data_IF_203782299656
#
_entry.id   IF_203782299656
#
_cell.length_a   1.000
_cell.length_b   1.000
_cell.length_c   1.000
_cell.angle_alpha   90.00
_cell.angle_beta   90.00
_cell.angle_gamma   90.00
#
_symmetry.space_group_name_H-M   'P 1'
#
loop_
_entity.id
_entity.type
_entity.pdbx_description
1 polymer ?
#
# COMPACT_ATOMS: atom_id res chain seq x y z
N UNK A 1 -8.41 -37.98 -4.72
CA UNK A 1 -7.05 -37.36 -4.58
C UNK A 1 -7.53 -36.14 -5.48
N UNK A 2 -7.94 -35.03 -4.90
CA UNK A 2 -8.36 -33.72 -5.73
C UNK A 2 -7.40 -32.93 -6.03
N UNK A 3 -7.30 -32.81 -7.18
CA UNK A 3 -5.80 -31.80 -7.29
C UNK A 3 -6.31 -30.60 -7.21
N UNK A 4 -5.74 -29.29 -6.05
CA UNK A 4 -6.01 -28.58 -6.11
C UNK A 4 -5.12 -27.46 -6.63
N UNK A 5 -5.75 -27.26 -7.78
CA UNK A 5 -5.34 -26.19 -8.54
C UNK A 5 -5.68 -25.15 -7.93
N UNK A 6 -5.67 -24.38 -7.29
CA UNK A 6 -6.07 -22.44 -6.90
C UNK A 6 -5.39 -22.36 -8.29
N UNK A 7 -6.08 -21.59 -8.81
CA UNK A 7 -6.08 -20.60 -10.31
C UNK A 7 -4.67 -19.65 -9.89
N UNK A 8 -3.71 -20.00 -10.34
CA UNK A 8 -2.74 -19.20 -9.89
C UNK A 8 -2.66 -17.77 -10.37
N UNK A 9 -2.52 -16.30 -9.72
CA UNK A 9 -3.04 -15.58 -9.99
C UNK A 9 -1.56 -15.13 -10.60
N UNK A 10 -1.72 -14.67 -11.99
CA UNK A 10 -0.34 -13.97 -12.70
C UNK A 10 -0.35 -12.50 -12.67
N UNK A 11 0.48 -11.86 -12.44
CA UNK A 11 0.94 -10.67 -12.38
C UNK A 11 2.53 -10.09 -13.21
N UNK A 12 2.38 -9.35 -13.71
CA UNK A 12 3.40 -8.32 -14.61
C UNK A 12 4.49 -8.28 -13.55
N UNK A 13 5.70 -8.91 -13.73
CA UNK A 13 6.49 -8.77 -12.93
C UNK A 13 8.02 -8.09 -13.56
N UNK A 14 8.73 -6.85 -13.18
CA UNK A 14 9.48 -6.42 -13.56
C UNK A 14 10.89 -7.14 -13.38
N UNK A 15 12.02 -7.54 -14.64
CA UNK A 15 12.86 -8.15 -14.89
C UNK A 15 13.99 -7.92 -13.67
N UNK A 16 14.11 -6.79 -12.88
CA UNK A 16 14.86 -6.64 -12.13
C UNK A 16 14.75 -7.56 -10.66
N UNK A 17 13.15 -7.49 -10.72
CA UNK A 17 12.65 -8.06 -9.39
C UNK A 17 12.55 -9.83 -8.93
N UNK A 18 12.83 -10.11 -10.28
CA UNK A 18 12.84 -11.54 -10.09
C UNK A 18 14.13 -12.29 -9.55
N UNK A 19 13.91 -12.86 -8.72
CA UNK A 19 14.62 -13.54 -7.29
C UNK A 19 14.05 -14.77 -6.95
N UNK A 20 14.74 -15.73 -6.35
CA UNK A 20 14.45 -16.89 -5.99
C UNK A 20 13.68 -17.23 -5.30
N UNK A 21 12.56 -18.04 -5.46
CA UNK A 21 11.38 -18.68 -4.51
C UNK A 21 10.37 -17.79 -5.71
N UNK A 22 10.20 -17.20 -6.63
CA UNK A 22 9.53 -16.02 -7.85
C UNK A 22 9.19 -17.57 -8.30
N UNK A 23 8.02 -18.01 -9.17
CA UNK A 23 7.45 -18.64 -10.22
C UNK A 23 6.70 -17.82 -10.99
N UNK A 24 8.00 -18.14 -12.15
CA UNK A 24 7.34 -17.39 -13.51
C UNK A 24 6.72 -18.43 -14.76
N UNK A 25 5.81 -17.67 -15.34
CA UNK A 25 5.81 -18.03 -16.44
C UNK A 25 6.53 -18.23 -17.47
N UNK A 26 6.52 -19.31 -17.97
CA UNK A 26 7.73 -19.92 -19.08
C UNK A 26 7.23 -19.30 -20.56
N UNK A 27 7.74 -18.94 -21.56
CA UNK A 27 8.05 -18.20 -22.76
C UNK A 27 7.09 -19.72 -23.73
N UNK A 28 6.08 -19.57 -24.12
CA UNK A 28 4.37 -20.35 -24.82
C UNK A 28 4.00 -20.39 -23.71
N UNK A 29 3.58 -20.13 -22.71
CA UNK A 29 2.56 -19.30 -21.95
C UNK A 29 1.47 -20.86 -21.20
N UNK A 30 2.30 -22.07 -20.97
CA UNK A 30 1.64 -22.96 -20.41
C UNK A 30 1.46 -23.57 -18.96
N UNK A 31 2.80 -23.23 -18.65
CA UNK A 31 3.59 -23.34 -17.03
C UNK A 31 4.38 -22.69 -16.61
N UNK A 32 4.50 -22.51 -15.29
CA UNK A 32 4.87 -21.53 -14.55
C UNK A 32 6.27 -22.87 -13.75
N UNK A 33 7.34 -22.09 -13.85
CA UNK A 33 8.43 -22.64 -12.96
C UNK A 33 9.21 -21.75 -12.05
N UNK A 34 9.65 -22.38 -10.76
CA UNK A 34 10.30 -21.26 -9.35
C UNK A 34 11.55 -21.22 -10.45
N UNK A 35 11.93 -19.72 -9.83
CA UNK A 35 12.95 -19.45 -9.83
C UNK A 35 14.37 -19.74 -8.73
N UNK A 36 15.08 -20.64 -8.77
CA UNK A 36 16.10 -20.86 -7.43
C UNK A 36 17.44 -20.23 -7.31
N UNK A 37 17.59 -19.53 -8.25
CA UNK A 37 18.83 -18.55 -8.80
C UNK A 37 18.93 -17.01 -9.77
N UNK A 38 19.53 -16.04 -9.80
CA UNK A 38 19.09 -15.10 -10.42
C UNK A 38 20.94 -14.77 -10.60
N UNK A 39 21.12 -14.03 -11.71
CA UNK A 39 22.40 -13.76 -12.10
C UNK A 39 22.26 -12.47 -12.83
N UNK A 40 23.33 -11.42 -13.31
CA UNK A 40 22.40 -10.07 -13.60
C UNK A 40 24.02 -9.85 -14.56
N UNK A 41 23.72 -10.76 -16.03
CA UNK A 41 24.92 -10.17 -16.82
C UNK A 41 24.74 -8.21 -17.61
N UNK A 42 26.25 -7.77 -17.06
CA UNK A 42 26.49 -6.16 -17.82
C UNK A 42 26.75 -6.25 -19.36
N UNK A 43 26.26 -5.26 -19.94
CA UNK A 43 26.96 -4.74 -21.00
C UNK A 43 28.54 -4.41 -21.28
N UNK A 44 28.81 -4.12 -21.92
CA UNK A 44 30.63 -3.62 -22.53
C UNK A 44 30.70 -2.43 -21.80
N UNK A 45 29.30 -1.70 -20.84
CA UNK A 45 29.86 -0.27 -20.81
C UNK A 45 29.42 -0.83 -19.19
N UNK A 46 29.40 -1.59 -18.70
CA UNK A 46 28.95 -1.85 -17.12
C UNK A 46 27.33 -2.07 -16.72
N UNK A 47 26.64 -1.75 -17.52
CA UNK A 47 25.63 -1.78 -17.46
C UNK A 47 24.85 -2.84 -17.17
N UNK A 48 23.91 -3.07 -16.55
CA UNK A 48 22.83 -4.33 -16.28
C UNK A 48 22.30 -4.40 -17.69
N UNK A 49 22.21 -5.28 -18.28
CA UNK A 49 21.37 -6.02 -19.42
C UNK A 49 20.67 -6.90 -19.55
N UNK A 50 20.96 -8.42 -18.90
CA UNK A 50 20.14 -9.42 -19.20
C UNK A 50 19.90 -10.14 -17.50
N UNK A 51 18.81 -10.25 -17.52
CA UNK A 51 18.79 -10.96 -15.75
C UNK A 51 18.63 -12.34 -16.29
N UNK A 52 19.29 -12.95 -15.99
CA UNK A 52 19.60 -14.89 -16.15
C UNK A 52 19.20 -15.61 -14.80
N UNK A 53 17.70 -16.19 -14.80
CA UNK A 53 17.28 -16.40 -13.53
C UNK A 53 17.01 -17.97 -14.15
N UNK A 54 18.14 -18.70 -12.83
CA UNK A 54 17.66 -20.43 -12.98
C UNK A 54 16.72 -21.09 -12.41
N UNK A 55 15.94 -22.24 -13.32
CA UNK A 55 14.82 -22.57 -12.62
C UNK A 55 14.89 -23.71 -12.16
N UNK A 56 13.69 -24.44 -11.58
CA UNK A 56 13.95 -25.48 -10.48
C UNK A 56 14.27 -26.72 -11.85
N UNK A 57 13.83 -26.70 -12.48
CA UNK A 57 14.07 -27.67 -13.54
C UNK A 57 15.38 -27.50 -14.40
N UNK A 58 16.37 -26.43 -14.07
CA UNK A 58 17.84 -26.42 -14.78
C UNK A 58 17.62 -25.77 -15.77
N UNK A 59 16.84 -25.36 -16.03
CA UNK A 59 16.76 -24.38 -17.42
C UNK A 59 17.14 -22.74 -17.10
N UNK A 60 17.17 -22.42 -18.40
CA UNK A 60 17.67 -20.67 -17.58
C UNK A 60 16.81 -19.63 -18.56
N UNK A 61 16.21 -18.71 -18.16
CA UNK A 61 15.26 -17.87 -18.95
C UNK A 61 16.18 -16.54 -18.82
N UNK A 62 16.39 -15.82 -19.89
CA UNK A 62 16.82 -14.62 -20.09
C UNK A 62 16.09 -13.29 -20.11
N UNK A 63 15.99 -12.54 -19.46
CA UNK A 63 15.03 -11.33 -19.70
C UNK A 63 16.00 -10.26 -19.72
N UNK A 64 15.51 -9.38 -20.72
CA UNK A 64 15.96 -8.03 -20.99
C UNK A 64 15.55 -6.83 -19.75
N UNK A 65 16.29 -6.42 -19.25
CA UNK A 65 16.22 -5.48 -18.38
C UNK A 65 15.51 -3.81 -18.75
N UNK A 66 14.64 -3.32 -18.06
CA UNK A 66 13.31 -2.64 -18.47
C UNK A 66 12.27 -3.28 -19.01
N UNK A 67 12.41 -5.14 -19.30
CA UNK A 67 11.03 -5.46 -19.87
C UNK A 67 10.49 -6.02 -18.15
N UNK A 68 9.13 -6.73 -18.79
CA UNK A 68 8.64 -7.56 -18.10
C UNK A 68 8.46 -8.50 -18.36
N UNK A 69 7.93 -9.12 -17.22
CA UNK A 69 7.14 -11.38 -17.37
C UNK A 69 6.40 -11.37 -16.76
N UNK A 70 5.81 -12.53 -17.05
CA UNK A 70 4.43 -12.86 -15.80
C UNK A 70 4.97 -14.15 -14.65
N UNK A 71 4.62 -13.76 -13.48
CA UNK A 71 4.99 -14.03 -12.26
C UNK A 71 3.81 -14.65 -11.54
N UNK A 72 3.49 -15.95 -10.91
CA UNK A 72 2.43 -16.22 -9.79
C UNK A 72 2.66 -15.14 -8.70
N UNK A 73 1.51 -14.76 -8.48
CA UNK A 73 1.63 -13.55 -7.00
C UNK A 73 2.28 -14.25 -6.09
N UNK A 74 3.59 -13.78 -5.34
CA UNK A 74 3.83 -13.81 -4.17
C UNK A 74 3.06 -15.09 -3.25
N UNK A 75 3.01 -15.75 -2.65
CA UNK A 75 1.87 -16.74 -1.71
C UNK A 75 2.38 -15.63 -0.79
N UNK A 76 2.96 -14.96 0.11
CA UNK A 76 2.83 -13.59 0.97
C UNK A 76 2.05 -12.56 0.52
N UNK A 77 1.17 -12.60 -0.67
CA UNK A 77 0.40 -11.44 -1.37
C UNK A 77 -0.96 -12.56 -1.61
N UNK A 78 -1.15 -13.79 -2.05
CA UNK A 78 -2.04 -14.35 -2.99
C UNK A 78 -2.42 -14.93 -1.37
N UNK A 79 -2.11 -15.20 -0.27
CA UNK A 79 -3.22 -15.33 0.57
C UNK A 79 -3.95 -14.15 1.71
N UNK A 80 -3.89 -13.10 0.83
CA UNK A 80 -4.68 -11.73 1.48
C UNK A 80 -6.03 -11.52 0.54
N UNK A 81 -6.42 -12.17 -0.57
CA UNK A 81 -7.62 -12.12 -1.20
C UNK A 81 -8.85 -13.50 -0.49
N UNK A 82 -8.05 -14.35 -0.36
CA UNK A 82 -8.83 -15.89 -0.70
C UNK A 82 -10.09 -15.82 -0.12
N UNK A 83 -9.95 -15.87 1.28
CA UNK A 83 -11.65 -16.41 1.86
C UNK A 83 -12.85 -15.42 1.67
N UNK A 84 -12.74 -13.88 0.54
CA UNK A 84 -14.24 -13.18 0.71
C UNK A 84 -15.03 -13.09 -0.25
N UNK A 85 -13.83 -13.41 -1.14
CA UNK A 85 -14.65 -13.39 -2.69
C UNK A 85 -14.10 -12.09 -3.42
N UNK A 86 -15.35 -11.61 -4.13
CA UNK A 86 -15.05 -10.00 -4.93
C UNK A 86 -14.77 -8.92 -3.50
N UNK A 87 -14.13 -7.45 -4.38
CA UNK A 87 -13.96 -6.52 -3.12
C UNK A 87 -15.18 -6.08 -2.62
N UNK A 88 -16.28 -6.62 -2.88
CA UNK A 88 -17.74 -5.78 -2.51
C UNK A 88 -18.36 -7.18 -1.95
N UNK A 89 -17.74 -7.99 -1.41
CA UNK A 89 -17.93 -9.09 -0.47
C UNK A 89 -17.16 -9.20 0.40
N UNK A 90 -16.09 -8.47 0.62
CA UNK A 90 -14.97 -8.13 1.77
C UNK A 90 -15.71 -6.68 2.49
N UNK A 91 -16.11 -5.84 1.56
CA UNK A 91 -16.89 -4.77 1.57
C UNK A 91 -17.94 -5.02 2.82
N UNK A 92 -19.07 -5.97 2.05
CA UNK A 92 -20.29 -6.65 3.08
C UNK A 92 -19.68 -7.27 4.26
N UNK A 93 -19.05 -7.96 3.85
CA UNK A 93 -18.84 -8.68 5.50
C UNK A 93 -18.25 -7.84 6.66
N UNK A 94 -16.88 -6.78 6.34
CA UNK A 94 -16.91 -5.68 7.05
C UNK A 94 -17.64 -5.29 7.26
N UNK A 95 -19.03 -4.59 7.03
CA UNK A 95 -19.92 -4.13 7.34
C UNK A 95 -21.22 -4.98 8.35
N UNK A 96 -20.72 -6.07 8.13
CA UNK A 96 -21.68 -6.80 8.92
C UNK A 96 -21.17 -7.05 10.30
N UNK A 97 -19.64 -7.02 10.15
CA UNK A 97 -19.21 -7.38 11.36
C UNK A 97 -19.51 -5.76 12.67
N UNK A 98 -19.56 -4.23 11.88
CA UNK A 98 -19.49 -3.70 12.31
C UNK A 98 -21.12 -2.93 12.07
N UNK A 99 -21.45 -3.07 12.44
CA UNK A 99 -23.21 -2.97 12.00
C UNK A 99 -23.32 -2.04 12.79
N UNK A 100 -23.13 -1.75 14.23
CA UNK A 100 -22.88 -0.27 15.13
C UNK A 100 -22.49 0.97 14.58
N UNK A 101 -21.40 0.90 13.76
CA UNK A 101 -21.10 2.01 12.83
C UNK A 101 -21.34 2.69 11.99
N UNK A 102 -22.50 4.19 11.79
CA UNK A 102 -23.05 4.20 10.60
C UNK A 102 -21.92 4.84 9.62
N UNK A 103 -21.08 4.93 9.93
CA UNK A 103 -19.94 5.67 9.23
C UNK A 103 -19.55 4.49 7.89
N UNK A 104 -19.06 3.37 8.66
CA UNK A 104 -18.72 2.04 7.85
C UNK A 104 -19.69 1.80 7.19
N UNK A 105 -21.40 1.33 7.34
CA UNK A 105 -22.82 0.95 7.03
C UNK A 105 -22.94 2.37 5.61
N UNK A 106 -22.04 3.84 5.64
CA UNK A 106 -22.29 4.58 4.57
C UNK A 106 -21.80 4.32 3.60
N UNK A 107 -20.23 3.54 3.74
CA UNK A 107 -19.24 3.41 3.07
C UNK A 107 -19.62 2.21 2.40
N UNK A 108 -19.60 1.54 2.87
CA UNK A 108 -20.00 -0.33 2.11
C UNK A 108 -21.50 -0.07 1.46
N UNK A 109 -22.53 0.75 1.98
CA UNK A 109 -23.60 0.66 0.47
C UNK A 109 -23.28 1.37 -0.47
N UNK A 110 -22.28 2.50 -0.68
CA UNK A 110 -21.44 2.88 -2.02
C UNK A 110 -20.92 2.00 -2.79
N UNK A 111 -19.98 1.25 -1.65
CA UNK A 111 -19.25 0.10 -2.54
C UNK A 111 -19.41 -0.96 -2.88
N UNK A 112 -20.09 -1.20 -2.04
CA UNK A 112 -20.78 -3.22 -2.64
C UNK A 112 -22.28 -2.83 -4.21
N UNK A 113 -22.09 -1.74 -4.26
CA UNK A 113 -23.23 -1.19 -5.61
C UNK A 113 -22.08 -1.18 -6.51
N UNK A 114 -20.70 -1.51 -6.69
CA UNK A 114 -19.58 -1.96 -7.65
C UNK A 114 -18.27 -0.86 -7.28
N UNK A 115 -17.57 -1.56 -6.82
CA UNK A 115 -16.10 -1.21 -6.58
C UNK A 115 -15.80 -0.63 -7.91
N UNK A 116 -15.10 0.85 -8.49
CA UNK A 116 -14.44 1.12 -9.40
C UNK A 116 -13.18 1.29 -8.94
N UNK A 117 -12.06 0.87 -9.64
CA UNK A 117 -10.66 1.00 -9.04
C UNK A 117 -9.90 2.41 -10.37
N UNK A 118 -11.16 2.65 -11.19
CA UNK A 118 -10.86 3.94 -12.36
C UNK A 118 -11.49 5.14 -11.52
N UNK A 119 -12.34 5.39 -10.65
CA UNK A 119 -13.08 6.31 -9.68
C UNK A 119 -12.25 7.03 -9.33
N UNK A 120 -11.79 8.23 -8.82
CA UNK A 120 -11.34 8.47 -7.59
C UNK A 120 -12.56 8.91 -6.19
N UNK A 121 -13.76 8.38 -6.87
CA UNK A 121 -14.88 8.35 -5.64
C UNK A 121 -14.88 7.43 -4.50
N UNK A 122 -14.79 6.37 -5.79
CA UNK A 122 -14.56 4.32 -5.03
C UNK A 122 -13.40 4.64 -4.03
N UNK A 123 -12.33 5.19 -4.84
CA UNK A 123 -10.98 4.97 -4.18
C UNK A 123 -10.86 5.92 -2.79
N UNK A 124 -11.42 6.77 -3.14
CA UNK A 124 -11.41 7.35 -1.32
C UNK A 124 -12.57 6.53 -0.32
N UNK A 125 -13.63 6.28 -0.93
CA UNK A 125 -14.39 5.39 -0.31
C UNK A 125 -13.59 4.25 0.43
N UNK A 126 -12.59 3.34 -0.50
CA UNK A 126 -12.25 2.20 0.18
C UNK A 126 -11.28 2.69 1.10
N UNK A 127 -10.61 3.91 0.79
CA UNK A 127 -9.39 4.40 1.44
C UNK A 127 -10.03 4.83 3.14
N UNK A 128 -11.17 5.34 2.76
CA UNK A 128 -12.18 6.63 4.02
C UNK A 128 -12.29 4.93 4.72
N UNK A 129 -12.66 4.11 4.14
CA UNK A 129 -13.29 3.04 5.55
C UNK A 129 -11.94 2.45 5.91
N UNK A 130 -10.99 1.88 5.07
CA UNK A 130 -9.63 1.58 5.85
C UNK A 130 -9.52 2.12 7.23
N UNK A 131 -9.43 3.37 7.08
CA UNK A 131 -9.00 4.38 8.32
C UNK A 131 -10.17 4.58 9.08
N UNK A 132 -10.92 4.46 8.76
CA UNK A 132 -12.44 4.17 10.14
C UNK A 132 -12.32 3.19 10.50
N UNK A 133 -11.67 1.80 9.97
CA UNK A 133 -11.58 0.68 10.44
C UNK A 133 -10.36 0.52 11.52
N UNK A 134 -9.35 1.56 11.38
CA UNK A 134 -8.24 1.48 12.04
C UNK A 134 -8.09 2.02 13.37
N UNK A 135 -8.78 3.45 12.47
CA UNK A 135 -8.64 4.45 13.44
C UNK A 135 -9.54 4.63 14.60
N UNK A 136 -11.06 4.07 14.32
CA UNK A 136 -12.29 4.60 14.99
C UNK A 136 -12.40 3.76 15.93
N UNK A 137 -12.30 2.00 15.02
CA UNK A 137 -12.75 0.96 15.30
C UNK A 137 -11.73 -0.11 15.99
N UNK A 138 -10.32 0.23 15.66
CA UNK A 138 -9.26 -0.07 16.04
C UNK A 138 -8.78 -1.61 15.68
N UNK A 139 -9.60 -1.96 14.23
CA UNK A 139 -9.72 -3.28 13.49
C UNK A 139 -8.68 -2.99 12.68
N UNK A 140 -7.20 -3.52 12.91
CA UNK A 140 -6.22 -3.36 12.15
C UNK A 140 -6.06 -4.47 11.24
N UNK A 141 -7.14 -5.34 11.18
CA UNK A 141 -7.05 -6.50 10.21
C UNK A 141 -8.00 -6.15 9.22
N UNK A 142 -9.31 -5.75 9.51
CA UNK A 142 -9.65 -5.44 8.19
C UNK A 142 -9.77 -4.17 7.38
N UNK A 143 -8.92 -3.40 8.04
CA UNK A 143 -8.17 -2.48 7.67
C UNK A 143 -7.29 -2.73 6.69
N UNK A 144 -6.51 -3.66 7.11
CA UNK A 144 -5.12 -4.10 5.90
C UNK A 144 -6.21 -4.61 5.25
N UNK A 145 -7.09 -5.63 5.17
CA UNK A 145 -7.44 -6.52 4.30
C UNK A 145 -8.39 -5.40 2.83
N UNK A 146 -8.79 -4.04 3.31
CA UNK A 146 -9.61 -3.15 2.86
C UNK A 146 -8.00 -2.13 2.13
N UNK A 147 -7.15 -2.47 3.24
CA UNK A 147 -6.08 -1.50 2.01
C UNK A 147 -5.66 -2.20 0.89
N UNK A 148 -5.64 -3.45 1.11
CA UNK A 148 -5.04 -4.59 -0.08
C UNK A 148 -5.50 -4.59 -1.26
N UNK A 149 -6.85 -4.19 -1.23
CA UNK A 149 -8.12 -3.89 -2.58
C UNK A 149 -6.98 -2.99 -3.28
N UNK A 150 -6.32 -2.19 -2.80
CA UNK A 150 -5.67 -0.38 -3.38
C UNK A 150 -4.47 -0.77 -3.64
N UNK A 151 -3.31 -1.44 -3.50
CA UNK A 151 -2.05 -1.83 -2.60
C UNK A 151 -1.40 -2.57 -4.05
N UNK A 152 -2.24 -3.11 -4.75
CA UNK A 152 -1.59 -4.22 -5.69
C UNK A 152 -1.90 -3.03 -7.05
N UNK A 153 -2.74 -1.80 -7.20
CA UNK A 153 -2.40 -0.84 -7.86
C UNK A 153 -1.80 0.14 -8.66
N UNK A 154 -0.81 -0.73 -9.93
CA UNK A 154 0.06 0.14 -10.35
C UNK A 154 0.01 1.75 -10.24
N UNK A 155 1.12 2.36 -10.32
CA UNK A 155 1.13 3.91 -10.88
C UNK A 155 0.97 4.15 -12.30
N UNK A 156 0.00 5.16 -12.95
CA UNK A 156 -0.38 5.23 -14.37
C UNK A 156 -0.82 6.61 -14.25
N UNK A 157 0.21 6.95 -13.91
CA UNK A 157 0.16 8.54 -14.24
C UNK A 157 -0.77 9.58 -13.92
N UNK A 158 -1.63 9.10 -12.97
CA UNK A 158 -2.53 10.24 -12.56
C UNK A 158 -2.45 10.36 -10.77
N UNK A 159 -1.55 11.56 -10.70
CA UNK A 159 -1.33 11.57 -9.37
C UNK A 159 -2.50 11.93 -8.67
N UNK A 160 -3.65 12.22 -8.62
CA UNK A 160 -4.72 12.36 -8.52
C UNK A 160 -5.43 11.36 -7.90
N UNK A 161 -5.33 9.82 -8.52
CA UNK A 161 -5.74 8.58 -7.72
C UNK A 161 -4.64 8.37 -7.10
N UNK A 162 -3.83 8.38 -7.46
CA UNK A 162 -2.53 7.66 -6.76
C UNK A 162 -2.05 8.07 -5.15
N UNK A 163 -2.32 9.65 -5.24
CA UNK A 163 -2.45 10.21 -3.96
C UNK A 163 -3.44 9.19 -2.79
N UNK A 164 -4.76 8.58 -3.57
CA UNK A 164 -5.40 7.82 -2.64
C UNK A 164 -4.98 5.98 -2.05
N UNK A 165 -4.39 5.69 -3.09
CA UNK A 165 -3.57 4.63 -3.11
C UNK A 165 -2.65 4.77 -2.38
N UNK A 166 -1.73 5.45 -2.33
CA UNK A 166 -0.67 6.38 -1.47
C UNK A 166 -0.71 6.02 -0.23
N UNK A 167 -2.17 6.61 0.14
CA UNK A 167 -2.66 6.36 1.19
C UNK A 167 -2.78 4.82 2.21
N UNK A 168 -3.29 4.02 1.20
CA UNK A 168 -3.65 2.94 1.43
C UNK A 168 -2.35 2.23 1.73
N UNK A 169 -1.48 2.51 0.66
CA UNK A 169 0.17 1.96 0.87
C UNK A 169 1.13 2.32 2.23
N UNK A 170 0.69 3.65 2.98
CA UNK A 170 1.15 4.41 3.72
C UNK A 170 0.49 3.51 5.43
N UNK A 171 -0.88 3.25 5.32
CA UNK A 171 -1.31 2.84 5.96
C UNK A 171 -0.90 0.97 6.71
N UNK A 172 -0.76 0.52 5.28
CA UNK A 172 -0.43 -0.85 4.90
C UNK A 172 1.07 -1.12 5.80
N UNK A 173 1.82 -0.03 5.27
CA UNK A 173 3.12 -0.18 5.46
C UNK A 173 3.26 -0.31 7.02
N UNK A 174 2.57 0.75 7.90
CA UNK A 174 2.35 0.95 8.97
C UNK A 174 1.61 -0.15 10.04
N UNK A 175 0.51 -1.14 9.59
CA UNK A 175 0.03 -2.01 9.98
C UNK A 175 0.67 -3.30 10.06
N UNK A 176 1.86 -3.31 9.46
CA UNK A 176 2.78 -4.33 8.58
C UNK A 176 3.74 -4.47 9.20
N UNK A 177 4.59 -3.37 9.89
CA UNK A 177 5.45 -2.74 10.45
C UNK A 177 6.56 -3.87 11.08
N UNK A 178 6.13 -4.60 11.97
CA UNK A 178 6.34 -5.42 13.18
C UNK A 178 5.95 -6.76 12.39
N UNK A 179 5.65 -7.39 11.12
CA UNK A 179 5.88 -8.72 10.80
C UNK A 179 6.89 -9.22 10.78
N UNK A 180 7.32 -10.54 10.65
CA UNK A 180 8.65 -11.26 10.43
C UNK A 180 9.84 -10.62 9.51
N UNK A 181 10.73 -9.71 10.01
CA UNK A 181 11.86 -8.54 9.40
C UNK A 181 11.28 -7.57 9.11
N UNK A 182 10.10 -6.95 8.84
CA UNK A 182 9.49 -6.03 8.14
C UNK A 182 9.10 -5.93 6.97
N UNK A 183 9.60 -6.52 6.10
CA UNK A 183 9.26 -7.44 4.71
C UNK A 183 8.44 -6.45 3.67
N UNK A 184 7.17 -6.81 4.37
CA UNK A 184 5.39 -6.63 3.92
C UNK A 184 5.73 -5.00 3.83
N UNK A 185 5.98 -4.74 4.71
CA UNK A 185 6.31 -3.05 5.17
C UNK A 185 7.23 -2.39 4.14
N UNK A 186 8.56 -2.84 4.03
CA UNK A 186 9.29 -2.87 3.44
C UNK A 186 8.59 -2.57 1.22
N UNK A 187 8.17 -3.82 1.12
CA UNK A 187 7.52 -3.63 -0.08
C UNK A 187 6.61 -2.87 -0.65
N UNK A 188 5.29 -2.60 0.68
CA UNK A 188 4.50 -1.12 0.22
C UNK A 188 4.91 0.00 0.54
N UNK A 189 6.08 0.20 1.25
CA UNK A 189 6.97 1.09 1.24
C UNK A 189 7.57 1.74 -0.12
N UNK A 190 8.22 0.64 -1.04
CA UNK A 190 8.38 0.52 -2.48
C UNK A 190 7.84 0.88 -3.25
N UNK A 191 6.21 0.27 -2.78
CA UNK A 191 5.42 0.93 -4.08
C UNK A 191 4.95 1.52 -3.88
N UNK A 192 4.81 2.19 -2.85
CA UNK A 192 4.15 3.95 -2.94
C UNK A 192 4.94 4.63 -3.28
N UNK A 193 6.48 4.54 -3.37
CA UNK A 193 7.72 5.50 -3.89
C UNK A 193 8.02 5.32 -5.41
N UNK A 194 6.96 4.36 -6.30
CA UNK A 194 6.83 4.27 -7.54
C UNK A 194 6.77 5.20 -8.67
N UNK A 195 5.84 6.09 -8.30
CA UNK A 195 5.96 7.41 -8.69
C UNK A 195 6.50 8.68 -8.27
N UNK A 196 7.47 8.17 -7.84
CA UNK A 196 8.80 9.38 -7.46
C UNK A 196 9.60 9.29 -8.68
N UNK A 197 9.79 8.00 -9.11
CA UNK A 197 10.51 7.84 -10.40
C UNK A 197 9.61 8.08 -12.02
N UNK A 198 8.80 8.20 -11.86
CA UNK A 198 7.90 8.35 -12.73
C UNK A 198 8.74 9.80 -13.78
N UNK A 199 9.55 10.38 -13.45
CA UNK A 199 10.26 11.32 -14.53
C UNK A 199 11.31 10.52 -14.44
N UNK A 200 11.88 10.75 -16.24
CA UNK A 200 12.80 9.70 -16.54
C UNK A 200 13.92 10.58 -17.05
N UNK A 201 13.87 12.21 -17.14
CA UNK A 201 14.71 12.84 -17.62
C UNK A 201 15.61 13.14 -16.36
N UNK A 202 17.16 12.72 -16.29
CA UNK A 202 18.02 12.74 -15.40
C UNK A 202 17.97 14.33 -14.72
N UNK A 203 17.81 15.28 -15.07
CA UNK A 203 17.82 17.06 -14.82
C UNK A 203 16.66 16.76 -14.10
N UNK A 204 15.60 16.82 -14.36
CA UNK A 204 14.17 16.83 -13.95
C UNK A 204 14.14 15.90 -12.66
N UNK A 205 14.33 15.04 -13.13
CA UNK A 205 14.19 13.49 -11.86
C UNK A 205 15.20 14.18 -10.69
N UNK A 206 16.06 15.10 -10.90
CA UNK A 206 16.86 15.30 -10.01
C UNK A 206 16.03 16.73 -8.88
N UNK A 207 15.71 17.39 -9.67
CA UNK A 207 14.37 18.44 -9.40
C UNK A 207 13.31 18.06 -8.68
N UNK A 208 13.26 17.25 -9.36
CA UNK A 208 11.37 16.55 -8.41
C UNK A 208 12.02 15.95 -6.94
N UNK A 209 13.10 15.29 -7.19
CA UNK A 209 13.49 14.80 -6.15
C UNK A 209 13.74 15.40 -4.63
N UNK A 210 14.78 16.32 -5.41
CA UNK A 210 14.74 17.86 -4.05
C UNK A 210 13.91 18.57 -3.78
N UNK A 211 12.56 18.92 -4.71
CA UNK A 211 11.23 19.60 -4.08
C UNK A 211 10.66 18.37 -3.41
N UNK A 212 11.10 17.08 -3.70
CA UNK A 212 10.05 16.18 -2.45
C UNK A 212 10.72 16.19 -1.21
N UNK A 213 11.77 16.21 -1.38
CA UNK A 213 13.30 15.76 0.17
C UNK A 213 12.22 17.71 0.73
N UNK A 214 11.80 18.50 0.09
CA UNK A 214 11.59 19.73 1.45
C UNK A 214 10.36 19.43 1.58
N UNK A 215 9.56 19.09 0.75
CA UNK A 215 7.55 18.76 1.05
C UNK A 215 7.97 17.73 2.15
N UNK A 216 8.76 16.87 2.33
CA UNK A 216 8.91 15.93 3.37
C UNK A 216 9.50 16.38 5.10
N UNK A 217 10.67 17.50 4.56
CA UNK A 217 11.38 18.15 5.77
C UNK A 217 9.91 19.17 6.16
N UNK A 218 9.22 19.72 5.37
CA UNK A 218 8.20 20.62 5.67
C UNK A 218 6.71 20.13 5.63
N UNK A 219 6.57 19.51 6.06
CA UNK A 219 5.03 18.40 6.01
C UNK A 219 4.26 19.72 6.88
N UNK A 220 2.98 19.63 6.18
CA UNK A 220 1.93 20.09 7.06
C UNK A 220 1.53 19.61 8.06
N UNK A 221 1.50 19.66 9.89
CA UNK A 221 1.14 18.92 10.25
C UNK A 221 -0.14 19.64 11.03
N UNK A 222 -1.02 20.22 11.02
CA UNK A 222 -2.19 21.14 11.17
C UNK A 222 -2.50 21.60 12.03
N UNK A 223 -0.95 22.05 13.25
CA UNK A 223 -0.98 22.50 14.65
C UNK A 223 -2.06 23.64 14.96
N UNK A 224 -1.98 24.61 13.73
CA UNK A 224 -2.95 25.89 14.39
C UNK A 224 -4.60 25.53 13.73
N UNK A 225 -4.86 24.29 13.21
CA UNK A 225 -5.95 24.00 12.86
C UNK A 225 -6.57 22.91 14.23
N UNK A 226 -6.02 22.10 14.54
CA UNK A 226 -6.18 21.40 15.68
C UNK A 226 -6.54 22.43 16.85
N UNK A 227 -5.39 22.81 17.14
CA UNK A 227 -5.45 23.87 18.15
C UNK A 227 -6.92 24.70 18.37
N UNK A 228 -7.18 25.48 16.82
CA UNK A 228 -8.50 25.77 16.90
C UNK A 228 -9.92 24.86 16.98
N UNK A 229 -9.85 23.72 16.57
CA UNK A 229 -11.29 23.23 17.57
C UNK A 229 -11.09 22.30 18.36
N UNK A 230 -10.22 22.94 19.36
CA UNK A 230 -10.06 22.35 20.70
C UNK A 230 -11.36 21.94 21.44
N UNK A 231 -12.28 23.13 21.27
CA UNK A 231 -13.90 23.07 21.87
C UNK A 231 -14.84 22.44 21.06
N UNK A 232 -14.48 21.67 19.51
CA UNK A 232 -15.31 21.13 19.13
C UNK A 232 -14.40 19.94 18.64
N UNK A 233 -15.16 18.26 19.72
CA UNK A 233 -13.77 17.17 19.47
C UNK A 233 -14.25 17.05 17.75
N UNK A 234 -15.38 16.70 17.65
CA UNK A 234 -15.43 16.18 15.93
C UNK A 234 -14.27 16.79 14.84
N UNK A 235 -14.69 18.07 15.43
CA UNK A 235 -13.80 19.20 14.45
C UNK A 235 -12.10 18.69 14.84
N UNK A 236 -11.45 18.39 15.92
CA UNK A 236 -10.10 18.44 16.25
C UNK A 236 -10.17 16.80 15.95
N UNK A 237 -10.86 15.65 16.16
CA UNK A 237 -10.59 14.56 15.17
C UNK A 237 -10.26 14.47 13.68
N UNK A 238 -11.26 15.28 13.12
CA UNK A 238 -11.00 15.33 11.59
C UNK A 238 -9.59 15.84 11.15
N UNK A 239 -9.28 16.87 11.98
CA UNK A 239 -7.78 17.65 11.64
C UNK A 239 -6.80 16.47 12.40
N UNK A 240 -6.52 16.13 13.02
CA UNK A 240 -5.56 15.16 13.78
C UNK A 240 -5.85 13.33 12.57
N UNK A 241 -6.91 13.08 11.99
CA UNK A 241 -7.08 12.16 11.04
C UNK A 241 -6.11 12.51 9.51
N UNK A 242 -6.32 13.96 9.66
CA UNK A 242 -5.42 14.66 8.39
C UNK A 242 -3.73 14.61 9.01
N UNK A 243 -3.67 14.74 10.21
CA UNK A 243 -1.96 14.57 10.79
C UNK A 243 -1.64 13.24 10.69
N UNK A 244 -2.47 12.10 10.79
CA UNK A 244 -2.10 10.80 11.09
C UNK A 244 -2.04 10.40 10.18
N UNK A 245 -2.08 11.16 8.81
CA UNK A 245 -1.92 10.46 7.05
C UNK A 245 -0.79 10.98 6.71
N UNK A 246 -0.46 12.12 7.12
CA UNK A 246 0.58 12.71 6.64
C UNK A 246 1.83 11.96 7.46
N UNK A 247 1.62 11.71 8.96
CA UNK A 247 2.91 11.07 9.53
C UNK A 247 3.14 9.25 9.13
N UNK A 248 1.84 9.07 8.34
CA UNK A 248 1.62 7.38 7.78
C UNK A 248 2.52 7.63 7.00
N UNK A 249 2.40 8.72 5.65
CA UNK A 249 2.81 8.78 4.81
C UNK A 249 4.84 9.15 4.83
N UNK A 250 5.24 9.90 5.65
CA UNK A 250 6.49 10.65 6.07
C UNK A 250 6.95 9.21 6.86
N UNK A 251 6.35 8.47 7.11
CA UNK A 251 7.19 7.05 7.26
C UNK A 251 7.26 6.00 6.47
N UNK A 252 6.43 5.65 5.80
CA UNK A 252 6.15 4.91 4.75
C UNK A 252 7.17 5.81 3.26
N UNK A 253 7.55 6.87 3.45
CA UNK A 253 8.94 7.29 2.49
C UNK A 253 10.38 7.32 2.68
N UNK A 254 10.34 6.68 4.45
CA UNK A 254 11.77 6.68 4.90
C UNK A 254 11.88 7.81 6.01
N UNK A 255 10.95 8.52 6.27
CA UNK A 255 11.02 9.57 7.53
C UNK A 255 11.58 10.95 6.58
N UNK A 256 11.86 11.89 7.36
CA UNK A 256 12.59 13.38 6.97
C UNK A 256 13.85 13.45 7.62
N UNK A 257 14.34 14.57 7.30
CA UNK A 257 15.84 14.64 7.58
C UNK A 257 15.50 16.13 9.21
N UNK A 258 14.12 16.61 8.78
CA UNK A 258 13.71 17.42 10.40
C UNK A 258 12.76 16.34 11.04
N UNK A 259 12.13 14.88 10.89
CA UNK A 259 11.59 13.62 11.56
C UNK A 259 11.84 12.56 11.13
N UNK A 260 13.04 12.32 12.44
CA UNK A 260 13.78 10.44 12.76
C UNK A 260 12.85 9.73 13.33
N UNK A 261 12.90 8.04 12.59
CA UNK A 261 11.81 7.35 13.05
C UNK A 261 11.08 6.87 14.06
N UNK A 262 11.88 7.35 15.16
CA UNK A 262 11.56 7.27 16.37
C UNK A 262 10.49 8.80 16.80
N UNK A 263 10.61 9.48 16.23
CA UNK A 263 10.16 10.60 16.25
C UNK A 263 8.70 10.39 15.88
N UNK A 264 8.37 10.01 14.68
CA UNK A 264 7.47 9.42 13.72
C UNK A 264 6.75 9.09 14.27
N UNK A 265 7.21 7.34 14.90
CA UNK A 265 6.78 6.12 15.67
C UNK A 265 5.85 7.44 17.10
N UNK A 266 6.46 7.87 18.14
CA UNK A 266 5.88 8.71 19.03
C UNK A 266 4.63 9.28 18.86
N UNK A 267 4.73 10.40 17.56
CA UNK A 267 3.77 11.30 16.99
C UNK A 267 2.56 10.17 16.98
N UNK A 268 2.73 9.35 15.61
CA UNK A 268 2.08 8.11 15.28
C UNK A 268 1.02 7.88 16.73
N UNK A 269 2.00 7.05 17.48
CA UNK A 269 0.83 6.61 18.59
C UNK A 269 0.61 7.51 19.45
N UNK A 270 0.99 9.16 19.62
CA UNK A 270 0.11 9.89 20.40
C UNK A 270 -0.69 10.65 19.50
N UNK A 271 -0.72 10.97 18.27
CA UNK A 271 -2.26 10.75 17.53
C UNK A 271 -3.28 9.54 17.56
N UNK A 272 -2.72 8.54 17.58
CA UNK A 272 -3.60 7.01 17.57
C UNK A 272 -4.72 7.34 18.96
N UNK A 273 -3.53 7.40 20.14
CA UNK A 273 -4.65 7.59 21.53
C UNK A 273 -5.52 8.80 21.41
N UNK A 274 -5.08 10.13 20.78
CA UNK A 274 -5.81 11.57 21.26
C UNK A 274 -6.98 11.19 20.06
N UNK A 275 -6.91 10.71 19.01
CA UNK A 275 -8.09 10.32 18.15
C UNK A 275 -9.22 9.52 19.27
N UNK A 276 -8.51 8.23 19.85
CA UNK A 276 -9.50 7.08 20.46
C UNK A 276 -9.94 7.91 21.63
N UNK A 277 -9.20 8.50 21.92
CA UNK A 277 -9.77 9.39 23.39
C UNK A 277 -11.07 10.67 23.13
N UNK A 278 -10.73 11.14 21.99
CA UNK A 278 -12.01 12.08 20.99
C UNK A 278 -13.22 11.58 20.76
N UNK A 279 -13.01 9.79 20.15
CA UNK A 279 -13.97 9.03 20.33
C UNK A 279 -15.02 8.80 21.26
N UNK A 280 -14.24 8.75 22.21
CA UNK A 280 -14.82 8.71 23.73
C UNK A 280 -16.04 9.28 24.01
N UNK A 281 -15.22 10.57 23.99
CA UNK A 281 -16.04 11.65 24.43
C UNK A 281 -17.26 12.19 23.15
N UNK A 282 -17.19 12.02 22.32
CA UNK A 282 -17.85 12.03 20.93
C UNK A 282 -19.39 10.91 21.26
N UNK A 283 -18.72 10.05 21.61
CA UNK A 283 -20.10 8.46 22.00
C UNK A 283 -20.82 9.46 23.07
N UNK A 284 -20.23 10.11 23.89
CA UNK A 284 -20.75 10.58 25.15
C UNK A 284 -21.73 11.35 25.39
N UNK A 285 -21.72 12.48 24.13
CA UNK A 285 -22.00 13.88 23.83
C UNK A 285 -23.45 13.72 22.68
N UNK A 286 -23.65 12.45 22.25
CA UNK A 286 -24.94 11.89 21.90
C UNK A 286 -25.58 10.94 21.84
#
# INVERSE_FOLDING_TARGET
>A
MIDSDVDAQLQPLAAEAVKAGRKLLLPGGERTSEVVDTAVEHDDFGVPAIVVATLESGETVRIATGSTVQAEAPDELAHIVTDEGSPEALVAHVAAIHTESPRVNELAERLTRGVNFKSGSSLQDIRDLALTLYVDLSDAASALRVCDLLTDQPFDGNFGRWNLIEGCLALAAHLTQNDDGGSRAAGYSAALRTADDAETDPLKAKLAAAVRQRQLNEPNLYDREIARSAKNPAAEKDWRGLRLTVLLYLRAHGGSETLGAEALDRRIGHELLAIRALNGKTAASG
#
